data_IF_856607215727
#
_entry.id   IF_856607215727
#
_cell.length_a   1.000
_cell.length_b   1.000
_cell.length_c   1.000
_cell.angle_alpha   90.00
_cell.angle_beta   90.00
_cell.angle_gamma   90.00
#
_symmetry.space_group_name_H-M   'P 1'
#
loop_
_entity.id
_entity.type
_entity.pdbx_description
1 polymer ?
#
# COMPACT_ATOMS: atom_id res chain seq x y z
N UNK A 1 -26.92 22.85 12.21
CA UNK A 1 -26.24 23.64 10.54
C UNK A 1 -25.36 24.78 10.53
N UNK A 2 -25.48 25.66 11.31
CA UNK A 2 -24.74 26.83 10.92
C UNK A 2 -23.33 26.44 11.80
N UNK A 3 -23.15 25.21 13.09
CA UNK A 3 -22.10 25.23 13.84
C UNK A 3 -21.41 24.63 12.23
N UNK A 4 -21.53 23.83 11.42
CA UNK A 4 -20.90 23.28 10.70
C UNK A 4 -20.08 23.66 9.53
N UNK A 5 -20.89 24.89 9.41
CA UNK A 5 -20.39 25.70 8.15
C UNK A 5 -19.35 26.68 8.63
N UNK A 6 -19.24 27.22 9.93
CA UNK A 6 -18.23 28.05 10.39
C UNK A 6 -16.99 26.49 10.84
N UNK A 7 -17.17 25.45 10.80
CA UNK A 7 -16.13 24.91 10.92
C UNK A 7 -15.36 24.73 9.90
N UNK A 8 -16.06 24.27 8.35
CA UNK A 8 -15.61 24.25 7.53
C UNK A 8 -14.93 25.51 6.94
N UNK A 9 -15.70 26.78 6.88
CA UNK A 9 -15.31 27.78 6.20
C UNK A 9 -14.26 27.97 6.83
N UNK A 10 -13.63 28.39 8.72
CA UNK A 10 -12.46 28.24 8.99
C UNK A 10 -11.42 27.18 9.12
N UNK A 11 -11.43 26.10 8.53
CA UNK A 11 -10.16 25.07 8.38
C UNK A 11 -10.21 25.02 6.51
N UNK A 12 -10.90 25.49 5.95
CA UNK A 12 -10.45 26.09 4.40
C UNK A 12 -9.64 27.80 4.12
N UNK A 13 -9.80 28.44 5.41
CA UNK A 13 -9.08 29.99 5.27
C UNK A 13 -7.75 29.55 6.11
N UNK A 14 -7.62 28.18 6.85
CA UNK A 14 -6.20 28.17 7.48
C UNK A 14 -6.17 27.35 6.20
N UNK A 15 -6.44 26.44 5.67
CA UNK A 15 -5.93 25.82 4.64
C UNK A 15 -5.55 26.94 3.04
N UNK A 16 -5.87 28.06 3.07
CA UNK A 16 -5.61 28.77 2.55
C UNK A 16 -4.14 29.73 2.69
N UNK A 17 -4.45 29.97 3.72
CA UNK A 17 -3.33 31.21 4.74
C UNK A 17 -2.01 29.91 4.40
N UNK A 18 -2.25 28.70 4.88
CA UNK A 18 -1.33 27.51 4.55
C UNK A 18 -0.86 27.60 3.38
N UNK A 19 -1.93 27.76 2.17
CA UNK A 19 -1.59 27.28 0.64
C UNK A 19 -0.55 28.26 -0.11
N UNK A 20 -0.64 29.32 0.43
CA UNK A 20 0.34 30.67 0.37
C UNK A 20 1.67 31.11 0.74
N UNK A 21 2.10 29.68 2.07
CA UNK A 21 3.21 29.80 2.43
C UNK A 21 4.27 28.63 1.75
N UNK A 22 5.42 29.06 1.54
CA UNK A 22 6.68 28.43 0.57
C UNK A 22 6.66 27.15 1.49
N UNK A 23 6.38 26.91 3.02
CA UNK A 23 7.27 26.02 3.65
C UNK A 23 6.84 24.97 3.70
N UNK A 24 7.96 23.60 3.95
CA UNK A 24 7.90 22.44 3.88
C UNK A 24 6.54 21.64 4.25
N UNK A 25 6.28 22.42 5.66
CA UNK A 25 4.80 22.28 6.12
C UNK A 25 3.69 22.22 5.49
N UNK A 26 3.63 23.23 4.61
CA UNK A 26 2.33 23.73 3.68
C UNK A 26 2.04 22.74 2.46
N UNK A 27 3.90 22.70 1.97
CA UNK A 27 3.75 21.25 1.09
C UNK A 27 3.59 19.47 1.68
N UNK A 28 3.54 19.33 2.82
CA UNK A 28 3.17 18.45 3.75
C UNK A 28 1.47 18.44 4.29
N UNK A 29 1.01 19.90 3.74
CA UNK A 29 -0.94 19.30 4.14
C UNK A 29 -0.85 19.69 3.43
N UNK A 30 -0.68 20.28 1.44
CA UNK A 30 -1.38 19.74 1.33
C UNK A 30 -1.24 18.44 -0.03
N UNK A 31 -0.37 17.55 0.65
CA UNK A 31 0.09 16.01 0.09
C UNK A 31 -1.16 15.47 0.98
N UNK A 32 -0.92 15.40 2.30
CA UNK A 32 -1.54 14.54 3.37
C UNK A 32 -3.78 15.02 2.56
N UNK A 33 -3.67 16.36 2.73
CA UNK A 33 -5.11 16.89 1.54
C UNK A 33 -5.63 15.92 0.84
N UNK A 34 -4.61 15.49 -0.11
CA UNK A 34 -5.20 14.81 -1.37
C UNK A 34 -5.08 13.44 -0.85
N UNK A 35 -4.15 13.13 -0.39
CA UNK A 35 -4.13 11.60 -0.21
C UNK A 35 -5.14 10.92 0.68
N UNK A 36 -6.16 11.94 1.71
CA UNK A 36 -7.04 12.24 2.27
C UNK A 36 -8.54 12.15 1.19
N UNK A 37 -8.06 13.02 0.47
CA UNK A 37 -9.19 13.47 -0.36
C UNK A 37 -9.62 11.98 -1.27
N UNK A 38 -8.50 11.44 -2.00
CA UNK A 38 -7.99 10.08 -2.49
C UNK A 38 -8.97 8.75 -1.58
N UNK A 39 -8.88 9.18 -0.64
CA UNK A 39 -9.61 7.59 0.32
C UNK A 39 -10.56 8.12 -0.14
N UNK A 40 -11.09 9.24 0.45
CA UNK A 40 -12.73 9.95 0.83
C UNK A 40 -13.45 9.80 -0.17
N UNK A 41 -12.69 9.75 -1.88
CA UNK A 41 -13.28 9.69 -3.20
C UNK A 41 -13.20 8.25 -3.46
N UNK A 42 -12.60 7.77 -2.62
CA UNK A 42 -12.65 5.78 -2.94
C UNK A 42 -14.01 5.42 -2.40
N UNK A 43 -15.15 5.30 -2.83
CA UNK A 43 -16.67 4.89 -2.47
C UNK A 43 -16.80 3.27 -2.30
N UNK A 44 -15.87 2.74 -3.41
CA UNK A 44 -15.43 1.10 -2.81
C UNK A 44 -15.01 0.95 -1.73
N UNK A 45 -13.96 1.34 -1.49
CA UNK A 45 -12.78 0.86 -0.01
C UNK A 45 -13.82 1.68 1.20
N UNK A 46 -14.63 2.78 1.36
CA UNK A 46 -15.74 3.44 2.12
C UNK A 46 -16.58 2.23 2.25
N UNK A 47 -17.57 1.76 1.17
CA UNK A 47 -18.51 0.58 1.51
C UNK A 47 -18.11 -0.61 1.91
N UNK A 48 -16.72 -1.01 1.33
CA UNK A 48 -16.58 -2.19 2.11
C UNK A 48 -15.63 -2.13 3.28
N UNK A 49 -15.12 -1.08 3.93
CA UNK A 49 -14.85 -0.56 5.32
C UNK A 49 -16.23 -0.43 6.19
N UNK A 50 -17.70 0.15 5.45
CA UNK A 50 -18.57 0.46 6.16
C UNK A 50 -19.41 -1.25 6.36
N UNK A 51 -19.53 -1.60 5.04
CA UNK A 51 -20.53 -2.89 5.19
C UNK A 51 -19.49 -4.19 5.61
N UNK A 52 -18.48 -4.25 5.15
CA UNK A 52 -17.48 -5.73 5.44
C UNK A 52 -17.47 -5.73 6.95
N UNK A 53 -17.30 -5.00 7.57
CA UNK A 53 -16.51 -4.98 9.22
C UNK A 53 -18.01 -5.63 10.22
N UNK A 54 -19.25 -5.23 10.38
CA UNK A 54 -20.20 -5.59 10.91
C UNK A 54 -20.76 -6.72 10.37
N UNK A 55 -20.91 -6.76 8.74
CA UNK A 55 -21.28 -8.75 7.99
C UNK A 55 -20.53 -9.46 8.53
N UNK A 56 -18.72 -9.25 8.62
CA UNK A 56 -18.58 -10.46 9.16
C UNK A 56 -18.76 -10.64 10.43
N UNK A 57 -18.38 -9.22 11.46
CA UNK A 57 -18.83 -9.82 12.93
C UNK A 57 -19.96 -10.39 13.65
N UNK A 58 -20.85 -10.13 12.77
CA UNK A 58 -22.45 -10.78 12.70
C UNK A 58 -22.53 -12.18 11.75
N UNK A 59 -21.64 -12.32 10.84
CA UNK A 59 -21.38 -14.15 10.65
C UNK A 59 -20.83 -14.56 11.55
N UNK A 60 -19.61 -14.31 12.20
CA UNK A 60 -18.89 -14.72 13.02
C UNK A 60 -20.28 -15.08 14.63
N UNK A 61 -20.43 -14.29 14.78
CA UNK A 61 -21.55 -13.71 15.79
C UNK A 61 -22.68 -15.01 15.82
N UNK A 62 -23.27 -15.33 14.62
CA UNK A 62 -24.00 -16.18 14.53
C UNK A 62 -23.88 -17.56 13.99
N UNK A 63 -22.30 -17.99 13.44
CA UNK A 63 -22.33 -18.94 13.21
C UNK A 63 -21.28 -19.83 14.65
N UNK A 64 -20.78 -19.19 15.37
CA UNK A 64 -20.29 -19.60 16.67
C UNK A 64 -21.47 -20.08 17.55
N UNK A 65 -21.47 -21.16 18.01
CA UNK A 65 -21.94 -21.78 18.94
C UNK A 65 -21.67 -21.56 20.11
N UNK A 66 -22.34 -20.83 21.23
CA UNK A 66 -21.97 -20.63 22.96
C UNK A 66 -21.66 -21.86 23.29
N UNK A 67 -20.30 -22.14 23.13
CA UNK A 67 -19.36 -22.81 24.26
C UNK A 67 -18.41 -22.85 24.78
N UNK A 68 -18.49 -22.70 26.26
CA UNK A 68 -17.56 -22.08 27.26
C UNK A 68 -16.18 -23.22 26.57
N UNK A 69 -15.15 -22.07 26.70
CA UNK A 69 -13.58 -22.56 26.08
C UNK A 69 -13.14 -22.16 27.21
N UNK A 70 -12.16 -23.05 28.34
CA UNK A 70 -11.13 -22.92 29.21
C UNK A 70 -9.79 -22.10 28.42
N UNK A 71 -9.75 -20.77 28.62
CA UNK A 71 -8.80 -19.53 28.50
C UNK A 71 -7.62 -19.33 28.99
N UNK A 72 -6.32 -20.03 29.03
CA UNK A 72 -5.25 -19.38 29.76
C UNK A 72 -4.54 -18.75 29.05
N UNK A 73 -4.51 -17.29 29.62
CA UNK A 73 -3.83 -16.55 28.69
C UNK A 73 -2.60 -16.24 29.70
N UNK A 74 -1.53 -15.77 28.72
CA UNK A 74 -0.03 -15.83 29.86
C UNK A 74 0.02 -14.41 30.51
N UNK A 75 -1.02 -13.72 30.62
CA UNK A 75 -1.48 -12.42 31.50
C UNK A 75 -2.18 -12.67 32.78
N UNK A 76 -2.75 -13.26 32.85
CA UNK A 76 -3.49 -13.75 34.09
C UNK A 76 -3.32 -15.53 34.67
N UNK A 77 -2.62 -15.09 36.04
CA UNK A 77 -2.39 -16.34 36.55
C UNK A 77 -3.32 -17.52 37.15
N UNK A 78 -4.81 -16.97 36.48
CA UNK A 78 -5.94 -17.86 36.84
C UNK A 78 -6.79 -18.72 35.83
N UNK A 79 -7.31 -19.63 35.48
CA UNK A 79 -8.21 -19.99 34.29
C UNK A 79 -9.34 -19.19 34.52
N UNK A 80 -9.67 -18.23 33.84
CA UNK A 80 -10.91 -17.64 33.57
C UNK A 80 -11.66 -18.40 32.18
N UNK A 81 -13.16 -18.88 32.83
CA UNK A 81 -13.77 -19.65 31.96
C UNK A 81 -14.51 -18.40 31.09
N UNK A 82 -13.87 -18.39 30.02
CA UNK A 82 -14.05 -16.87 29.23
C UNK A 82 -14.35 -17.47 27.92
N UNK A 83 -15.65 -16.41 27.68
CA UNK A 83 -16.73 -17.27 26.55
C UNK A 83 -15.79 -16.88 25.26
N UNK A 84 -15.75 -18.61 24.39
CA UNK A 84 -14.88 -18.55 23.66
C UNK A 84 -15.17 -17.92 21.82
N UNK A 85 -16.20 -17.54 22.50
CA UNK A 85 -17.22 -16.35 20.94
C UNK A 85 -16.40 -14.90 21.33
N UNK A 86 -16.41 -14.30 22.31
CA UNK A 86 -15.61 -13.38 22.14
C UNK A 86 -14.28 -13.24 22.04
N UNK A 87 -13.97 -14.57 22.11
CA UNK A 87 -12.02 -14.53 21.93
C UNK A 87 -12.04 -14.32 20.42
N UNK A 88 -12.58 -15.26 19.49
CA UNK A 88 -13.19 -14.74 18.24
C UNK A 88 -13.58 -14.02 17.34
N UNK A 89 -14.30 -13.17 17.92
CA UNK A 89 -15.00 -12.20 17.77
C UNK A 89 -13.42 -11.22 17.97
N UNK A 90 -12.64 -10.72 18.74
CA UNK A 90 -11.44 -9.94 18.62
C UNK A 90 -10.91 -10.34 18.00
N UNK A 91 -10.44 -11.77 17.87
CA UNK A 91 -9.33 -11.83 16.44
C UNK A 91 -10.43 -11.69 14.96
N UNK A 92 -11.61 -11.70 14.67
CA UNK A 92 -12.41 -11.52 13.94
C UNK A 92 -12.48 -10.32 13.15
N UNK A 93 -12.33 -9.21 14.48
CA UNK A 93 -12.27 -7.57 14.46
C UNK A 93 -10.85 -7.29 13.91
N UNK A 94 -9.85 -7.85 14.26
CA UNK A 94 -8.49 -7.69 14.11
C UNK A 94 -8.23 -7.90 12.85
N UNK A 95 -8.27 -9.15 12.03
CA UNK A 95 -8.10 -9.73 10.81
C UNK A 95 -8.86 -9.13 10.17
N UNK A 96 -10.02 -8.28 10.22
CA UNK A 96 -10.85 -7.64 9.23
C UNK A 96 -10.54 -5.92 9.33
N UNK A 97 -9.84 -5.67 10.17
CA UNK A 97 -9.10 -4.11 10.45
C UNK A 97 -7.85 -4.09 9.85
N UNK A 98 -6.78 -5.12 9.94
CA UNK A 98 -5.56 -5.49 8.99
C UNK A 98 -5.68 -5.70 7.53
N UNK A 99 -6.77 -6.49 7.12
CA UNK A 99 -6.65 -6.63 5.65
C UNK A 99 -7.38 -5.40 5.10
N UNK A 100 -8.65 -4.81 5.24
CA UNK A 100 -9.10 -3.21 5.59
C UNK A 100 -7.53 -2.48 5.26
N UNK A 101 -7.09 -1.96 6.19
CA UNK A 101 -6.44 -1.07 6.38
C UNK A 101 -5.10 -1.02 4.97
N UNK A 102 -4.58 -2.39 5.20
CA UNK A 102 -3.42 -3.00 4.21
C UNK A 102 -4.20 -2.82 3.25
N UNK A 103 -5.23 -2.76 2.60
CA UNK A 103 -5.70 -3.50 1.12
C UNK A 103 -6.06 -1.22 0.98
N UNK A 104 -6.66 -1.02 1.48
CA UNK A 104 -6.28 0.46 1.55
C UNK A 104 -5.09 1.19 1.44
N UNK A 105 -4.44 0.91 1.57
CA UNK A 105 -3.22 1.61 1.82
C UNK A 105 -2.14 0.83 0.38
N UNK A 106 -2.52 0.02 0.35
CA UNK A 106 -1.56 -0.86 -0.90
C UNK A 106 -1.91 0.23 -2.36
N UNK A 107 -3.59 -0.26 -2.06
CA UNK A 107 -4.41 0.19 -3.43
C UNK A 107 -3.90 2.28 -3.64
N UNK A 108 -3.93 2.85 -2.52
CA UNK A 108 -3.25 4.22 -2.42
C UNK A 108 -2.18 4.45 -2.99
N UNK A 109 -1.00 3.62 -2.39
CA UNK A 109 0.46 3.97 -3.51
C UNK A 109 0.43 3.51 -4.33
N UNK A 110 -0.12 2.54 -4.86
CA UNK A 110 -0.28 1.91 -6.16
C UNK A 110 -0.89 3.35 -6.89
N UNK A 111 -2.01 3.41 -6.69
CA UNK A 111 -2.50 4.44 -7.32
C UNK A 111 -1.86 5.58 -7.81
N UNK A 112 -0.95 6.39 -6.18
CA UNK A 112 -0.66 7.74 -6.22
C UNK A 112 1.27 7.18 -7.20
N UNK A 113 1.68 6.35 -7.52
CA UNK A 113 2.86 5.86 -7.77
C UNK A 113 3.29 6.66 -8.91
N UNK A 114 2.61 6.34 -9.95
CA UNK A 114 3.50 7.45 -11.04
C UNK A 114 3.24 9.15 -10.64
N UNK A 115 2.31 9.47 -10.28
CA UNK A 115 2.23 10.74 -10.02
C UNK A 115 3.23 11.56 -8.82
N UNK A 116 2.94 10.27 -7.88
CA UNK A 116 4.24 10.71 -6.95
C UNK A 116 5.91 10.88 -7.57
N UNK A 117 6.09 9.93 -8.42
CA UNK A 117 7.31 10.06 -9.29
C UNK A 117 7.45 11.21 -9.82
N UNK A 118 6.32 11.75 -10.94
CA UNK A 118 6.38 13.19 -10.98
C UNK A 118 6.75 14.39 -10.92
N UNK A 119 6.15 13.98 -9.13
CA UNK A 119 6.57 15.29 -8.23
C UNK A 119 8.17 15.37 -7.90
N UNK A 120 8.26 13.38 -7.62
CA UNK A 120 10.15 14.06 -7.19
C UNK A 120 10.72 14.19 -8.65
N UNK A 121 10.29 14.30 -9.71
CA UNK A 121 11.30 14.57 -10.80
C UNK A 121 10.99 15.91 -10.63
N UNK A 122 9.85 16.72 -10.67
CA UNK A 122 9.56 18.08 -10.57
C UNK A 122 10.47 19.01 -9.10
N UNK A 123 11.42 18.44 -8.53
CA UNK A 123 12.41 18.51 -7.46
C UNK A 123 11.43 18.42 -5.84
N UNK A 124 10.30 17.48 -5.66
CA UNK A 124 9.70 17.50 -4.20
C UNK A 124 10.64 16.54 -3.75
N UNK A 125 10.15 17.06 -1.76
CA UNK A 125 11.13 16.03 -1.61
C UNK A 125 10.58 14.74 -1.07
N UNK A 126 11.46 13.63 -1.47
CA UNK A 126 11.24 12.12 -0.97
C UNK A 126 10.39 11.75 0.35
N UNK A 127 10.82 12.65 0.86
CA UNK A 127 10.62 12.45 2.62
C UNK A 127 9.33 13.25 3.15
N UNK A 128 8.74 14.28 2.18
CA UNK A 128 7.62 14.91 2.32
C UNK A 128 6.47 13.82 1.70
N UNK A 129 7.02 13.37 0.34
CA UNK A 129 5.29 12.58 -0.07
C UNK A 129 5.68 11.36 1.13
N UNK A 130 6.44 10.49 1.76
CA UNK A 130 6.22 9.20 2.79
C UNK A 130 5.84 9.89 3.68
N UNK A 131 6.12 11.56 4.28
CA UNK A 131 5.40 11.24 5.42
C UNK A 131 3.87 11.74 5.35
N UNK A 132 3.48 12.03 4.19
CA UNK A 132 1.79 12.08 3.55
C UNK A 132 1.27 10.95 3.46
N UNK A 133 1.96 10.11 3.08
CA UNK A 133 1.46 8.92 3.12
C UNK A 133 1.27 8.08 4.73
N UNK A 134 2.03 8.21 5.41
CA UNK A 134 2.50 7.95 6.53
C UNK A 134 1.51 8.25 7.26
N UNK A 135 1.20 9.27 7.49
CA UNK A 135 0.22 10.58 8.19
C UNK A 135 -1.53 10.50 7.53
N UNK A 136 -1.68 9.98 6.49
CA UNK A 136 -2.37 9.08 5.56
C UNK A 136 -2.97 8.20 6.39
N UNK A 137 -2.36 7.10 6.14
CA UNK A 137 -2.07 5.86 7.33
C UNK A 137 -2.44 5.91 8.57
N UNK A 138 -1.89 7.01 8.83
CA UNK A 138 -2.45 7.11 10.82
C UNK A 138 -4.23 7.32 11.01
N UNK A 139 -4.46 8.63 10.03
CA UNK A 139 -5.26 8.83 9.70
C UNK A 139 -6.87 7.61 9.28
N UNK A 140 -6.38 6.96 7.88
CA UNK A 140 -7.03 5.93 8.01
C UNK A 140 -7.46 4.98 9.07
N UNK A 141 -5.80 4.78 9.71
CA UNK A 141 -5.66 3.27 10.63
C UNK A 141 -7.13 3.48 12.19
N UNK A 142 -6.71 5.48 12.35
CA UNK A 142 -7.74 6.02 13.68
C UNK A 142 -9.22 5.77 13.01
N UNK A 143 -9.56 5.99 11.89
CA UNK A 143 -10.67 6.13 11.60
C UNK A 143 -11.69 4.85 11.31
N UNK A 144 -10.80 3.75 10.64
CA UNK A 144 -11.15 2.26 10.45
C UNK A 144 -11.05 2.01 11.71
N UNK A 145 -10.19 2.05 13.38
CA UNK A 145 -10.30 0.74 14.25
C UNK A 145 -11.44 2.13 15.15
N UNK A 146 -11.54 3.04 14.86
CA UNK A 146 -12.62 4.23 15.84
C UNK A 146 -13.95 3.32 15.58
N UNK A 147 -14.33 3.06 14.51
CA UNK A 147 -15.48 2.55 13.54
C UNK A 147 -15.47 0.90 14.34
N UNK A 148 -14.71 0.12 13.71
CA UNK A 148 -14.51 -0.93 14.34
C UNK A 148 -15.02 -1.42 15.53
N UNK A 149 -14.02 -0.34 16.68
CA UNK A 149 -14.67 -0.67 18.01
C UNK A 149 -16.11 0.32 18.40
N UNK A 150 -16.65 0.66 17.81
CA UNK A 150 -18.35 1.22 17.97
C UNK A 150 -19.23 0.20 17.37
N UNK A 151 -18.93 -0.74 16.45
CA UNK A 151 -19.53 -2.02 16.02
C UNK A 151 -19.30 -2.72 17.15
N UNK A 152 -17.79 -3.43 17.62
CA UNK A 152 -17.96 -3.99 18.29
C UNK A 152 -18.41 -3.86 19.84
N UNK A 153 -18.51 -2.99 20.26
CA UNK A 153 -19.55 -2.57 21.49
C UNK A 153 -20.94 -3.22 21.01
N UNK A 154 -21.54 -3.17 20.11
CA UNK A 154 -22.92 -3.80 19.93
C UNK A 154 -22.89 -5.44 19.96
N UNK A 155 -21.66 -6.30 19.79
CA UNK A 155 -21.82 -7.84 19.90
C UNK A 155 -20.92 -7.92 20.78
N UNK A 156 -20.35 -7.03 22.07
CA UNK A 156 -19.90 -7.94 22.87
C UNK A 156 -19.86 -6.58 23.89
N UNK A 157 -19.63 -6.49 25.03
CA UNK A 157 -19.41 -5.20 26.38
C UNK A 157 -18.23 -5.28 26.68
N UNK A 158 -16.76 -4.48 25.67
CA UNK A 158 -16.05 -4.92 26.51
C UNK A 158 -15.44 -4.04 27.25
N UNK A 159 -14.92 -4.23 28.90
CA UNK A 159 -14.49 -3.40 29.92
C UNK A 159 -13.56 -2.18 29.32
N UNK A 160 -12.69 -2.29 28.89
CA UNK A 160 -11.71 -0.62 28.30
C UNK A 160 -11.92 -0.74 26.54
N UNK A 161 -13.51 -0.07 26.52
CA UNK A 161 -13.38 0.14 24.98
C UNK A 161 -11.85 1.05 24.55
N UNK A 162 -11.48 1.92 25.18
CA UNK A 162 -10.55 2.74 24.77
C UNK A 162 -9.03 1.36 24.50
N UNK A 163 -8.97 0.74 25.02
CA UNK A 163 -7.39 -0.23 25.04
C UNK A 163 -8.01 -0.69 24.32
N UNK A 164 -9.21 -1.47 23.60
CA UNK A 164 -9.35 -1.85 22.52
C UNK A 164 -9.24 -1.47 21.24
N UNK A 165 -9.72 -0.43 20.88
CA UNK A 165 -9.55 0.80 20.12
C UNK A 165 -8.18 0.81 19.80
N UNK A 166 -7.15 1.08 20.73
CA UNK A 166 -5.77 0.69 20.54
C UNK A 166 -5.31 -0.11 19.93
N UNK A 167 -6.02 -1.32 20.78
CA UNK A 167 -5.30 -2.81 20.20
C UNK A 167 -5.74 -2.46 18.65
N UNK A 168 -6.75 -2.45 17.91
CA UNK A 168 -7.61 -2.25 16.66
C UNK A 168 -6.46 -1.27 15.59
N UNK A 169 -6.28 -0.29 16.12
CA UNK A 169 -5.64 0.47 16.04
C UNK A 169 -4.04 0.81 15.64
N UNK A 170 -3.31 -0.17 16.40
CA UNK A 170 -1.99 -1.08 16.45
C UNK A 170 -2.21 -1.75 15.35
N UNK A 171 -2.92 -3.08 15.48
CA UNK A 171 -3.09 -4.05 14.05
C UNK A 171 -2.99 -3.37 12.70
N UNK A 172 -4.18 -2.10 12.55
CA UNK A 172 -4.43 -1.34 11.31
C UNK A 172 -3.02 -0.58 10.61
N UNK A 173 -1.93 0.30 11.62
CA UNK A 173 -0.73 0.61 11.70
C UNK A 173 0.55 -0.35 11.17
N UNK A 174 0.57 -1.54 11.66
CA UNK A 174 0.92 -2.55 11.31
C UNK A 174 1.17 -3.38 9.73
N UNK A 175 -0.22 -3.67 9.66
CA UNK A 175 -0.45 -4.02 8.13
C UNK A 175 -1.16 -2.98 7.43
N UNK A 176 -1.25 -1.76 7.64
CA UNK A 176 -0.88 -1.05 6.97
C UNK A 176 0.09 -0.43 6.28
N UNK A 177 0.76 -0.31 7.30
CA UNK A 177 2.89 -0.39 6.90
C UNK A 177 3.31 -1.33 6.03
N UNK A 178 2.74 -2.72 6.02
CA UNK A 178 2.49 -3.52 5.01
C UNK A 178 2.47 -3.45 3.96
N UNK A 179 0.82 -2.56 3.73
CA UNK A 179 0.12 -2.04 2.63
C UNK A 179 1.00 -1.45 1.66
N UNK A 180 1.84 -0.16 2.52
CA UNK A 180 2.50 1.15 1.67
C UNK A 180 4.02 0.03 1.25
N UNK A 181 4.43 -0.90 2.05
CA UNK A 181 5.49 -1.22 1.65
C UNK A 181 5.51 -2.28 0.28
N UNK A 182 4.47 -3.09 -0.01
CA UNK A 182 3.95 -4.05 -0.87
C UNK A 182 3.25 -3.53 -2.08
N UNK A 183 2.96 -2.49 -1.99
CA UNK A 183 2.45 -1.51 -2.92
C UNK A 183 3.69 -0.47 -3.63
N UNK A 184 4.47 -0.24 -3.13
CA UNK A 184 5.70 -0.15 -3.15
C UNK A 184 6.97 -1.16 -4.25
N UNK A 185 6.70 -2.38 -3.27
CA UNK A 185 8.16 -3.35 -3.71
C UNK A 185 7.21 -4.32 -5.02
N UNK A 186 5.86 -4.45 -5.31
CA UNK A 186 5.18 -5.32 -5.98
C UNK A 186 4.55 -4.42 -7.33
N UNK A 187 5.11 -5.00 -8.30
CA UNK A 187 4.74 -4.95 -10.22
C UNK A 187 3.28 -5.18 -10.04
N UNK A 188 2.09 -6.27 -9.87
CA UNK A 188 1.16 -6.46 -9.85
C UNK A 188 0.43 -6.00 -9.27
N UNK A 189 -1.25 -5.90 -9.02
CA UNK A 189 -1.95 -5.40 -8.13
C UNK A 189 -2.67 -6.84 -7.08
N UNK A 190 -2.63 -7.95 -8.20
CA UNK A 190 -3.07 -9.20 -7.64
C UNK A 190 -2.20 -9.44 -6.85
N UNK A 191 -1.03 -9.73 -7.06
CA UNK A 191 0.16 -10.88 -5.97
C UNK A 191 0.46 -9.62 -4.97
N UNK A 192 -0.29 -8.42 -5.05
CA UNK A 192 -0.02 -7.52 -3.38
C UNK A 192 -0.96 -7.84 -2.60
N UNK A 193 -2.24 -7.74 -3.48
CA UNK A 193 -3.30 -8.25 -2.22
C UNK A 193 -3.43 -9.44 -2.30
N UNK A 194 -2.98 -10.95 -2.96
CA UNK A 194 -2.82 -12.69 -2.32
C UNK A 194 -2.22 -12.28 -0.69
N UNK A 195 -0.87 -11.60 -1.20
CA UNK A 195 0.30 -11.36 -0.18
C UNK A 195 0.04 -10.70 0.84
N UNK A 196 -1.09 -9.57 1.43
CA UNK A 196 -1.67 -8.79 1.98
C UNK A 196 -2.60 -9.86 2.50
N UNK A 197 -3.46 -10.54 1.79
CA UNK A 197 -4.68 -11.94 2.78
C UNK A 197 -4.00 -13.01 3.17
N UNK A 198 -3.06 -13.08 2.13
CA UNK A 198 -2.40 -14.49 2.84
C UNK A 198 -1.72 -13.94 4.49
N UNK A 199 -0.92 -12.97 4.14
CA UNK A 199 0.11 -12.41 5.89
C UNK A 199 -0.80 -12.74 6.61
N UNK A 200 -2.25 -11.60 6.12
CA UNK A 200 -2.64 -11.50 7.46
C UNK A 200 -3.35 -12.38 8.25
N UNK A 201 -3.95 -13.54 7.16
CA UNK A 201 -4.99 -15.19 7.69
C UNK A 201 -3.81 -15.44 8.26
N UNK A 202 -2.43 -15.27 8.32
CA UNK A 202 -2.03 -16.54 8.63
C UNK A 202 -1.47 -16.26 10.16
N UNK A 203 -1.11 -14.93 10.11
CA UNK A 203 -0.74 -14.15 11.24
C UNK A 203 -1.82 -13.94 12.46
N UNK A 204 -3.15 -13.95 11.87
CA UNK A 204 -4.12 -13.72 12.89
C UNK A 204 -4.70 -15.59 12.99
N UNK A 205 -4.08 -16.27 12.21
CA UNK A 205 -5.12 -17.71 12.75
C UNK A 205 -4.01 -18.25 13.65
N UNK A 206 -2.47 -18.02 13.32
CA UNK A 206 -1.37 -18.49 14.41
C UNK A 206 -1.49 -18.15 15.87
N UNK A 207 -2.13 -16.41 15.92
CA UNK A 207 -2.25 -15.91 17.38
C UNK A 207 -3.63 -16.35 17.72
N UNK A 208 -4.42 -16.94 16.69
CA UNK A 208 -5.97 -16.69 17.48
C UNK A 208 -5.80 -18.02 18.65
N UNK A 209 -6.81 -17.35 20.10
CA UNK A 209 -6.18 -17.95 21.26
C UNK A 209 -7.08 -19.21 21.07
N UNK A 210 -8.02 -19.40 19.84
CA UNK A 210 -9.35 -20.54 20.27
C UNK A 210 -8.29 -21.83 19.35
N UNK A 211 -7.31 -21.49 18.65
CA UNK A 211 -6.51 -22.74 17.86
C UNK A 211 -4.94 -22.49 18.67
N UNK A 212 -4.69 -21.81 19.36
CA UNK A 212 -3.32 -21.87 20.13
C UNK A 212 -3.51 -21.50 21.53
N UNK A 213 -3.97 -21.97 22.51
CA UNK A 213 -4.88 -21.95 23.57
C UNK A 213 -3.30 -22.39 24.57
N UNK A 214 -2.41 -22.33 24.40
CA UNK A 214 -1.40 -22.52 25.06
C UNK A 214 -0.14 -21.66 25.07
N UNK A 215 0.55 -21.07 26.05
CA UNK A 215 1.90 -20.43 27.08
C UNK A 215 2.61 -20.25 25.46
N UNK A 216 3.00 -18.89 25.28
CA UNK A 216 3.32 -18.36 24.06
C UNK A 216 4.72 -19.42 23.61
N UNK A 217 4.74 -20.16 22.60
CA UNK A 217 6.05 -20.74 22.10
C UNK A 217 6.83 -19.41 21.78
N UNK A 218 7.98 -19.42 22.02
CA UNK A 218 8.97 -18.19 22.50
C UNK A 218 9.21 -17.55 20.66
N UNK A 219 9.04 -18.10 19.53
CA UNK A 219 8.67 -17.35 18.54
C UNK A 219 7.44 -16.72 18.14
N UNK A 220 6.52 -17.17 18.61
CA UNK A 220 5.02 -16.43 18.42
C UNK A 220 5.15 -15.01 18.94
N UNK A 221 5.55 -14.44 20.34
CA UNK A 221 5.90 -13.28 20.74
C UNK A 221 6.20 -11.62 19.24
N UNK A 222 7.00 -12.57 18.59
CA UNK A 222 7.64 -11.39 17.72
C UNK A 222 6.56 -11.72 16.52
N UNK A 223 5.49 -12.43 16.39
CA UNK A 223 4.46 -11.68 15.08
C UNK A 223 3.95 -10.70 15.41
N UNK A 224 3.55 -9.82 13.89
CA UNK A 224 3.12 -8.77 14.19
C UNK A 224 1.69 -8.43 14.92
N UNK A 225 1.01 -8.95 14.91
CA UNK A 225 -0.20 -8.90 16.03
C UNK A 225 -0.19 -9.37 17.21
N UNK A 226 0.78 -10.12 17.47
CA UNK A 226 1.04 -10.37 19.28
C UNK A 226 0.76 -9.49 20.01
N UNK A 227 1.37 -8.42 20.37
CA UNK A 227 0.90 -7.34 21.25
C UNK A 227 -0.64 -6.60 20.94
N UNK A 228 -0.94 -7.14 19.79
CA UNK A 228 -2.44 -6.36 19.46
C UNK A 228 -3.70 -7.27 19.90
N UNK A 229 -3.20 -8.46 19.38
CA UNK A 229 -4.10 -9.75 20.27
C UNK A 229 -4.07 -9.94 21.83
N UNK A 230 -2.75 -9.67 22.36
CA UNK A 230 -3.22 -9.62 23.70
C UNK A 230 -3.55 -8.57 24.41
N UNK A 231 -3.54 -7.11 23.89
CA UNK A 231 -3.79 -6.21 24.12
C UNK A 231 -5.11 -6.00 24.16
N UNK A 232 -5.75 -6.45 22.97
CA UNK A 232 -7.24 -6.54 22.66
C UNK A 232 -8.11 -7.53 23.68
N UNK A 233 -7.28 -8.88 23.70
CA UNK A 233 -8.06 -9.69 24.89
C UNK A 233 -8.01 -9.17 26.21
N UNK A 234 -6.86 -8.58 26.62
CA UNK A 234 -6.26 -7.76 27.95
C UNK A 234 -7.62 -6.78 28.21
N UNK A 235 -8.02 -6.00 27.29
CA UNK A 235 -9.01 -4.94 27.29
C UNK A 235 -10.94 -5.47 27.68
N UNK A 236 -10.58 -6.64 27.04
CA UNK A 236 -11.83 -7.14 27.31
C UNK A 236 -12.39 -8.18 28.39
N UNK A 237 -11.40 -8.39 29.10
CA UNK A 237 -11.27 -9.71 30.25
C UNK A 237 -11.19 -8.39 31.42
N UNK A 238 -9.58 -7.85 31.90
CA UNK A 238 -8.92 -6.83 32.72
C UNK A 238 -9.56 -5.59 32.75
N UNK A 239 -9.39 -5.07 33.85
CA UNK A 239 -8.44 -3.87 34.08
C UNK A 239 -7.76 -3.45 34.29
N UNK A 240 -6.92 -4.50 34.12
CA UNK A 240 -4.80 -4.11 34.07
C UNK A 240 -4.45 -4.16 32.61
N UNK A 241 -4.71 -2.89 32.28
CA UNK A 241 -3.90 -2.51 31.07
C UNK A 241 -2.63 -3.11 30.88
N UNK A 242 -2.43 -4.05 29.95
CA UNK A 242 -0.72 -4.60 29.89
C UNK A 242 0.22 -3.53 28.63
N UNK A 243 0.61 -2.50 29.22
CA UNK A 243 1.70 -1.26 28.46
C UNK A 243 2.66 -1.89 27.87
N UNK A 244 3.05 -2.75 28.17
CA UNK A 244 4.38 -3.70 27.77
C UNK A 244 3.81 -4.18 26.39
N UNK A 245 2.53 -4.53 26.06
CA UNK A 245 2.69 -5.72 24.85
C UNK A 245 1.99 -4.33 23.90
N UNK A 246 1.67 -3.09 24.05
CA UNK A 246 1.16 -2.05 23.71
C UNK A 246 2.56 -1.66 22.67
N UNK A 247 3.20 -1.97 23.38
CA UNK A 247 4.82 -1.25 22.57
C UNK A 247 5.57 -1.74 21.89
N UNK A 248 5.18 -2.73 21.43
CA UNK A 248 5.10 -4.02 20.15
C UNK A 248 4.30 -3.51 18.87
N UNK A 249 3.59 -2.65 18.96
CA UNK A 249 2.77 -2.51 17.77
C UNK A 249 3.65 -0.71 17.44
N UNK A 250 4.12 -0.21 17.66
CA UNK A 250 5.20 0.91 17.51
C UNK A 250 6.15 0.74 17.11
N UNK A 251 6.83 -0.75 17.49
CA UNK A 251 8.05 -1.16 16.71
C UNK A 251 7.97 -1.55 15.72
N UNK A 252 7.04 -2.69 15.19
CA UNK A 252 6.69 -2.92 13.89
C UNK A 252 6.11 -2.07 12.96
N UNK A 253 4.99 -1.24 13.16
CA UNK A 253 4.94 -0.07 12.26
C UNK A 253 6.04 0.76 12.24
N UNK A 254 7.50 0.95 12.94
CA UNK A 254 8.72 1.65 12.69
C UNK A 254 9.71 0.87 11.54
N UNK A 255 9.57 -0.64 11.53
CA UNK A 255 10.22 -1.89 10.78
C UNK A 255 9.69 -1.52 9.53
N UNK A 256 8.35 -1.24 9.47
CA UNK A 256 7.57 -1.03 7.61
C UNK A 256 8.18 0.36 7.31
N UNK A 257 8.02 1.15 8.35
CA UNK A 257 7.93 2.67 7.95
C UNK A 257 9.73 2.65 7.17
N UNK A 258 10.37 2.23 8.00
CA UNK A 258 11.86 1.97 7.42
C UNK A 258 12.00 1.25 6.15
N UNK A 259 10.82 0.04 6.01
CA UNK A 259 11.24 -0.68 4.73
C UNK A 259 10.78 0.26 3.62
N UNK A 260 9.36 1.14 3.73
CA UNK A 260 8.84 1.69 2.88
C UNK A 260 9.95 2.93 2.26
N UNK A 261 10.41 3.36 3.35
CA UNK A 261 11.92 4.09 3.33
C UNK A 261 12.43 3.92 1.77
N UNK A 262 12.98 2.60 3.03
CA UNK A 262 14.48 1.66 1.79
C UNK A 262 13.69 1.58 0.36
N UNK A 263 12.54 0.81 0.13
CA UNK A 263 11.97 1.00 -1.13
C UNK A 263 11.52 1.68 -1.70
N UNK A 264 10.80 2.99 -1.30
CA UNK A 264 11.12 4.46 -1.95
C UNK A 264 12.09 4.69 -2.76
N UNK A 265 13.21 4.74 -1.84
CA UNK A 265 14.31 5.00 -1.80
C UNK A 265 15.27 4.17 -3.37
N UNK A 266 15.18 2.91 -2.92
CA UNK A 266 15.46 2.09 -4.22
C UNK A 266 14.80 2.61 -5.56
N UNK A 267 14.06 2.39 -5.70
CA UNK A 267 12.78 2.53 -7.18
C UNK A 267 13.15 3.94 -7.70
N UNK A 268 13.14 5.34 -6.77
CA UNK A 268 13.93 6.30 -6.97
C UNK A 268 15.38 6.32 -7.55
N UNK A 269 16.22 5.44 -7.36
CA UNK A 269 17.20 5.74 -7.63
C UNK A 269 17.88 4.90 -8.62
N UNK A 270 17.31 3.98 -9.24
CA UNK A 270 17.28 2.82 -10.32
C UNK A 270 17.13 3.78 -11.52
N UNK A 271 17.32 5.19 -11.57
CA UNK A 271 16.45 5.63 -12.95
C UNK A 271 17.72 6.39 -13.23
N UNK A 272 18.60 6.81 -11.87
CA UNK A 272 19.91 7.75 -12.54
C UNK A 272 21.21 6.82 -13.21
N UNK A 273 21.16 5.51 -12.92
CA UNK A 273 22.60 4.95 -13.72
C UNK A 273 21.82 4.19 -14.87
N UNK A 274 20.78 4.69 -15.25
CA UNK A 274 20.68 4.04 -16.90
C UNK A 274 20.60 4.67 -18.08
N UNK A 275 20.88 6.07 -17.55
CA UNK A 275 21.29 6.85 -18.70
C UNK A 275 22.50 7.23 -19.01
N UNK A 276 23.38 6.30 -18.39
CA UNK A 276 24.71 6.75 -18.49
C UNK A 276 25.59 5.61 -19.43
N UNK A 277 24.95 4.80 -19.52
CA UNK A 277 25.88 3.48 -20.36
C UNK A 277 25.13 3.14 -21.69
N UNK A 278 24.58 3.92 -22.42
CA UNK A 278 24.16 3.52 -23.71
C UNK A 278 25.06 4.80 -24.34
N UNK A 279 25.81 4.13 -24.78
CA UNK A 279 27.08 5.52 -25.70
C UNK A 279 25.38 5.85 -27.03
N UNK A 280 24.96 6.74 -27.02
CA UNK A 280 24.21 7.22 -28.21
C UNK A 280 25.57 7.67 -29.17
N UNK A 281 26.09 6.65 -29.89
CA UNK A 281 26.45 7.14 -31.33
C UNK A 281 25.98 8.59 -31.60
N UNK A 282 26.28 9.44 -30.78
CA UNK A 282 26.01 11.28 -30.71
C UNK A 282 26.75 11.17 -32.21
N UNK A 283 26.44 10.62 -33.40
CA UNK A 283 26.64 10.93 -34.46
C UNK A 283 26.27 12.51 -34.70
N UNK A 284 26.88 13.24 -34.32
CA UNK A 284 26.28 14.82 -34.31
C UNK A 284 26.34 15.09 -36.25
N UNK A 285 24.76 15.20 -36.50
CA UNK A 285 24.68 15.09 -37.63
C UNK A 285 25.04 16.62 -38.32
N UNK A 286 26.22 16.57 -38.92
CA UNK A 286 26.94 17.97 -39.80
C UNK A 286 25.98 18.81 -40.60
N UNK A 287 25.38 19.29 -40.10
CA UNK A 287 24.40 20.25 -41.36
C UNK A 287 25.14 20.94 -42.15
N UNK A 288 26.09 21.41 -43.31
CA UNK A 288 26.20 22.62 -43.64
C UNK A 288 25.25 23.14 -44.84
N UNK A 289 25.18 24.23 -44.35
CA UNK A 289 24.42 25.30 -45.10
C UNK A 289 25.08 26.49 -45.68
N UNK A 290 25.30 26.30 -47.16
CA UNK A 290 25.65 27.13 -48.06
C UNK A 290 24.55 28.10 -48.48
N UNK A 291 25.19 29.42 -48.47
CA UNK A 291 24.41 30.47 -49.93
C UNK A 291 24.76 30.44 -51.32
N UNK A 292 24.43 30.23 -52.06
CA UNK A 292 24.58 30.48 -53.61
C UNK A 292 24.59 32.34 -53.52
N UNK A 293 25.02 32.36 -54.72
CA UNK A 293 25.12 33.66 -55.09
C UNK A 293 24.02 34.42 -55.92
N UNK A 294 23.29 33.44 -55.71
CA UNK A 294 21.49 33.59 -56.59
C UNK A 294 20.56 33.56 -55.36
N UNK A 295 21.01 33.86 -53.98
CA UNK A 295 20.30 33.80 -53.00
C UNK A 295 19.67 32.59 -52.34
N UNK A 296 20.08 31.22 -53.25
CA UNK A 296 19.37 30.41 -52.55
C UNK A 296 20.18 29.09 -51.20
N UNK A 297 19.30 28.71 -50.81
CA UNK A 297 20.48 28.11 -49.08
C UNK A 297 20.62 26.82 -49.91
N UNK A 298 21.50 26.24 -49.69
CA UNK A 298 22.03 24.30 -50.06
C UNK A 298 22.29 24.01 -48.91
N UNK A 299 21.30 22.99 -48.97
CA UNK A 299 21.62 22.13 -47.12
C UNK A 299 22.22 20.90 -47.55
N UNK A 300 23.51 20.73 -47.12
CA UNK A 300 24.42 19.20 -47.34
C UNK A 300 24.35 18.49 -45.85
N UNK A 301 23.82 17.35 -45.47
CA UNK A 301 23.55 16.52 -44.25
C UNK A 301 24.58 15.18 -44.33
N UNK A 302 26.15 15.36 -43.98
CA UNK A 302 26.67 13.77 -44.05
C UNK A 302 26.05 12.75 -43.09
N UNK A 303 25.00 12.85 -42.42
CA UNK A 303 24.25 12.12 -41.65
C UNK A 303 23.34 11.30 -41.73
N UNK A 304 22.11 11.52 -42.91
CA UNK A 304 20.74 11.35 -43.61
C UNK A 304 20.41 12.58 -43.87
N UNK A 305 18.98 12.45 -44.24
CA UNK A 305 18.04 13.08 -45.27
C UNK A 305 17.82 14.01 -44.44
N UNK A 306 17.67 15.47 -44.55
CA UNK A 306 17.17 16.71 -44.08
C UNK A 306 15.95 17.01 -44.50
N UNK A 307 14.91 17.17 -43.81
CA UNK A 307 13.59 17.36 -43.67
C UNK A 307 13.27 19.04 -43.58
N UNK A 308 12.92 19.88 -44.42
CA UNK A 308 12.50 21.10 -43.79
C UNK A 308 11.40 21.11 -43.50
N UNK A 309 11.59 21.69 -41.98
CA UNK A 309 9.69 21.74 -41.10
C UNK A 309 8.88 22.35 -41.88
N UNK A 310 9.02 23.18 -42.88
CA UNK A 310 7.76 23.83 -43.67
C UNK A 310 7.50 22.43 -44.59
N UNK A 311 7.66 21.29 -44.64
CA UNK A 311 6.97 20.57 -45.74
C UNK A 311 6.12 19.38 -44.56
N UNK A 312 6.76 19.31 -43.21
CA UNK A 312 5.67 18.25 -42.28
C UNK A 312 4.80 19.46 -41.79
N UNK A 313 3.51 18.73 -42.77
CA UNK A 313 1.80 19.08 -42.02
C UNK A 313 1.50 18.47 -40.56
N UNK A 314 2.24 19.48 -39.90
CA UNK A 314 2.28 19.25 -38.57
C UNK A 314 0.69 19.85 -38.13
N UNK A 315 -0.49 18.31 -37.73
CA UNK A 315 -1.45 18.65 -37.23
C UNK A 315 -1.86 18.77 -35.71
N UNK A 316 -0.50 18.98 -35.19
CA UNK A 316 -0.48 18.66 -33.72
C UNK A 316 1.04 19.30 -33.08
N UNK A 317 1.65 20.33 -32.69
CA UNK A 317 2.58 20.49 -32.02
C UNK A 317 2.71 19.43 -30.40
N UNK A 318 3.23 19.09 -29.91
CA UNK A 318 3.59 17.93 -28.88
C UNK A 318 2.49 16.35 -28.54
N UNK A 319 2.43 15.88 -29.90
CA UNK A 319 2.28 14.25 -29.28
C UNK A 319 3.70 13.62 -29.27
N UNK A 320 3.97 12.44 -28.78
CA UNK A 320 5.11 11.99 -28.62
C UNK A 320 5.02 11.04 -29.42
N UNK A 321 6.51 10.87 -30.24
CA UNK A 321 6.88 9.87 -31.27
C UNK A 321 5.64 8.54 -31.26
N UNK A 322 4.62 8.62 -32.38
CA UNK A 322 4.36 7.20 -32.43
C UNK A 322 5.46 6.33 -33.25
N UNK A 323 5.77 5.21 -32.47
CA UNK A 323 6.97 3.98 -32.90
C UNK A 323 6.42 3.50 -34.18
N UNK A 324 7.70 3.86 -35.19
CA UNK A 324 7.31 2.99 -36.45
C UNK A 324 6.65 1.33 -36.02
N UNK A 325 5.82 1.09 -36.84
CA UNK A 325 5.32 -0.29 -37.28
C UNK A 325 6.13 -0.96 -37.48
N UNK A 326 6.63 -2.33 -36.08
CA UNK A 326 7.53 -3.25 -36.45
C UNK A 326 7.61 -3.63 -37.90
N UNK A 327 8.64 -4.30 -38.47
CA UNK A 327 8.71 -4.45 -39.68
C UNK A 327 8.34 -6.13 -39.87
N UNK A 328 6.99 -6.55 -40.65
CA UNK A 328 6.34 -7.78 -40.49
C UNK A 328 7.48 -8.88 -40.74
N UNK A 329 7.28 -9.54 -39.42
CA UNK A 329 7.72 -11.41 -39.40
C UNK A 329 8.24 -11.64 -40.81
N UNK A 330 8.98 -12.29 -41.07
CA UNK A 330 9.79 -13.22 -42.18
C UNK A 330 9.07 -14.22 -41.42
N UNK A 331 8.68 -14.93 -42.59
CA UNK A 331 7.96 -16.21 -42.78
C UNK A 331 8.83 -17.45 -41.94
N UNK A 332 8.64 -18.16 -41.12
CA UNK A 332 9.21 -18.89 -40.29
C UNK A 332 9.57 -20.16 -41.02
N UNK A 333 11.17 -19.96 -40.71
CA UNK A 333 11.65 -21.69 -41.66
C UNK A 333 11.30 -22.76 -40.32
N UNK A 334 10.86 -23.51 -41.77
CA UNK A 334 10.11 -25.07 -41.34
C UNK A 334 11.26 -25.73 -40.11
N UNK A 335 10.71 -26.23 -38.93
CA UNK A 335 11.87 -27.05 -38.60
C UNK A 335 12.04 -28.29 -39.14
N UNK A 336 12.91 -28.48 -39.09
CA UNK A 336 13.47 -30.26 -39.08
C UNK A 336 12.84 -31.27 -38.34
N UNK A 337 12.36 -32.39 -39.41
CA UNK A 337 11.72 -33.33 -38.45
C UNK A 337 12.60 -34.11 -37.71
N UNK A 338 11.73 -34.59 -36.80
CA UNK A 338 12.53 -35.08 -36.03
C UNK A 338 12.71 -36.47 -36.11
N UNK A 339 13.48 -37.36 -36.35
CA UNK A 339 13.92 -38.54 -36.81
C UNK A 339 13.72 -39.50 -34.97
N UNK A 340 12.81 -40.37 -35.19
CA UNK A 340 12.50 -41.79 -34.45
C UNK A 340 13.96 -42.60 -34.35
N UNK A 341 14.39 -42.35 -33.11
CA UNK A 341 15.46 -43.63 -32.88
C UNK A 341 14.47 -44.53 -32.13
N UNK A 342 14.98 -46.17 -32.32
CA UNK A 342 14.37 -47.29 -32.60
C UNK A 342 14.48 -47.90 -30.69
N UNK A 343 13.21 -48.54 -30.61
CA UNK A 343 13.77 -49.15 -29.14
C UNK A 343 14.30 -49.93 -28.58
N UNK A 344 15.28 -50.01 -27.73
CA UNK A 344 15.74 -50.85 -26.89
C UNK A 344 15.16 -52.01 -26.09
N UNK A 345 15.34 -53.01 -26.64
CA UNK A 345 14.81 -54.58 -25.86
C UNK A 345 15.16 -54.59 -24.48
N UNK A 346 14.38 -55.26 -23.74
CA UNK A 346 15.07 -55.53 -22.57
C UNK A 346 15.19 -57.14 -22.30
N UNK A 347 16.42 -57.23 -22.17
CA UNK A 347 16.60 -59.28 -21.82
C UNK A 347 17.44 -58.73 -20.20
N UNK A 348 16.88 -60.07 -19.74
CA UNK A 348 17.97 -60.36 -18.52
C UNK A 348 17.41 -59.76 -17.15
#
# INVERSE_FOLDING_TARGET
>A
MKTWTNLTSGVRARLDDLAVATTWRASLLKAVGFEVAQHARNRLALLLVVFFIPCWLAVVHLVLPDRPLEFHSAIIDRPVTVAADELVLISAAINAVTLIVGFMMFTAVRRSNDFDQRLVLAGHSRLCLLTAKLVALFLVAAVVSGYATVVMTFFCDPRDTGALGLSLFSSGLIYGGLGIVLGLALSTELAGMFVIIMTSLVDVMVQNPVINPAESTGVLRYLPTYGAMQSGVAATFTDSGSPGHLLLGPLWFLIFALLALAAFHRRTRSRTEHTELVPVDTETAVVTVKSRPDGSLVVESRSGPVVLCSHLTCDNPCAPPQRPASPAKAPAKRAPARRTAPAATTTS
#
